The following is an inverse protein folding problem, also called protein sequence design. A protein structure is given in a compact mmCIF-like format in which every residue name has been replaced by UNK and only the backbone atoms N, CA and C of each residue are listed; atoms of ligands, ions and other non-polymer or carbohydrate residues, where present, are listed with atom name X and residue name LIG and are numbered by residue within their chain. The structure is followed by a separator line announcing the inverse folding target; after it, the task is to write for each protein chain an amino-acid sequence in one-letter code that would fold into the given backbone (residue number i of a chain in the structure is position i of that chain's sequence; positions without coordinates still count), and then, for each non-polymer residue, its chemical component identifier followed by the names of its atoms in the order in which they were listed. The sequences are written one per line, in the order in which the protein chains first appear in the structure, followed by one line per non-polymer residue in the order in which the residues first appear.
data_IF_441703503560
#
_entry.id   IF_441703503560
#
_cell.length_a   1.000
_cell.length_b   1.000
_cell.length_c   1.000
_cell.angle_alpha   90.00
_cell.angle_beta   90.00
_cell.angle_gamma   90.00
#
_symmetry.space_group_name_H-M   'P 1'
#
loop_
_entity.id
_entity.type
_entity.pdbx_description
1 polymer ?
#
# COMPACT_ATOMS: atom_id res chain seq x y z
N UNK A 1 27.39 5.70 -7.63
CA UNK A 1 27.31 4.69 -9.25
C UNK A 1 27.75 3.45 -8.45
N UNK A 2 26.55 2.76 -8.58
CA UNK A 2 26.26 1.21 -8.14
C UNK A 2 23.87 1.34 -8.32
N UNK A 3 23.90 1.33 -9.36
CA UNK A 3 23.19 0.31 -10.55
C UNK A 3 21.78 0.09 -9.59
N UNK A 4 20.96 0.77 -9.84
CA UNK A 4 19.76 0.10 -10.42
C UNK A 4 19.56 -1.30 -11.50
N UNK A 5 19.49 -2.16 -10.55
CA UNK A 5 19.13 -3.40 -11.22
C UNK A 5 18.88 -4.68 -10.36
N UNK A 6 17.63 -4.24 -10.69
CA UNK A 6 16.48 -5.49 -10.47
C UNK A 6 15.09 -4.86 -10.50
N UNK A 7 14.85 -4.52 -11.88
CA UNK A 7 13.43 -4.23 -12.73
C UNK A 7 13.58 -4.40 -13.97
N UNK A 8 12.84 -5.38 -14.38
CA UNK A 8 13.02 -5.55 -15.90
C UNK A 8 13.90 -5.80 -17.03
N UNK A 9 14.15 -7.51 -16.71
CA UNK A 9 14.75 -8.36 -17.56
C UNK A 9 13.42 -9.32 -17.89
N UNK A 10 12.92 -9.07 -18.94
CA UNK A 10 12.01 -9.99 -19.51
C UNK A 10 13.03 -10.62 -20.05
N UNK A 11 12.50 -12.38 -20.58
CA UNK A 11 10.86 -12.86 -19.99
C UNK A 11 11.21 -14.12 -18.91
N UNK A 12 9.54 -14.06 -18.53
CA UNK A 12 8.98 -15.09 -17.42
C UNK A 12 9.15 -16.65 -17.95
N UNK A 13 9.83 -17.67 -18.26
CA UNK A 13 9.69 -18.57 -18.37
C UNK A 13 8.53 -19.66 -17.93
N UNK A 14 7.25 -19.64 -18.83
CA UNK A 14 6.52 -20.44 -18.47
C UNK A 14 6.89 -22.17 -18.56
N UNK A 15 7.00 -22.52 -16.93
CA UNK A 15 7.51 -23.81 -16.96
C UNK A 15 7.41 -24.05 -14.82
N UNK A 16 5.58 -23.93 -14.35
CA UNK A 16 5.47 -25.11 -13.22
C UNK A 16 4.00 -24.24 -13.23
N UNK A 17 2.69 -24.54 -13.81
CA UNK A 17 1.99 -24.90 -13.58
C UNK A 17 1.28 -26.56 -13.91
N UNK A 18 0.91 -27.26 -13.62
CA UNK A 18 0.33 -28.76 -13.62
C UNK A 18 0.88 -29.29 -12.11
N UNK A 19 -0.49 -29.34 -11.29
CA UNK A 19 -0.40 -29.92 -10.19
C UNK A 19 -2.06 -29.29 -9.72
N UNK A 20 -3.14 -29.59 -10.17
CA UNK A 20 -4.44 -29.60 -9.64
C UNK A 20 -4.73 -31.14 -9.97
N UNK A 21 -4.78 -31.80 -8.94
CA UNK A 21 -5.77 -32.94 -9.24
C UNK A 21 -5.77 -33.94 -8.03
N UNK A 22 -6.66 -33.29 -7.10
CA UNK A 22 -7.86 -34.69 -6.68
C UNK A 22 -8.73 -33.83 -5.62
N UNK A 23 -10.27 -33.78 -5.69
CA UNK A 23 -10.92 -33.34 -4.81
C UNK A 23 -11.15 -34.16 -3.20
N UNK A 24 -11.48 -34.09 -2.36
CA UNK A 24 -11.37 -34.68 -1.24
C UNK A 24 -13.18 -35.59 -0.79
N UNK A 25 -13.39 -36.63 -0.43
CA UNK A 25 -14.10 -37.56 -0.67
C UNK A 25 -15.60 -36.50 0.45
N UNK A 26 -16.66 -36.82 -0.17
CA UNK A 26 -17.91 -36.29 0.45
C UNK A 26 -18.45 -37.61 1.34
N UNK A 27 -18.16 -37.25 3.33
CA UNK A 27 -19.09 -37.59 3.95
C UNK A 27 -19.73 -36.77 4.94
N UNK A 28 -20.68 -37.50 4.85
CA UNK A 28 -22.24 -37.38 6.19
C UNK A 28 -22.83 -36.21 6.35
N UNK A 29 -24.29 -35.92 5.68
CA UNK A 29 -25.00 -35.22 6.25
C UNK A 29 -25.64 -35.91 7.48
N UNK A 30 -25.30 -34.74 8.50
CA UNK A 30 -26.38 -35.27 9.72
C UNK A 30 -27.11 -33.75 9.72
N UNK A 31 -28.44 -34.28 10.13
CA UNK A 31 -29.63 -33.52 9.99
C UNK A 31 -29.87 -33.17 11.66
N UNK A 32 -29.86 -31.68 11.95
CA UNK A 32 -30.42 -31.06 13.52
C UNK A 32 -31.33 -31.92 13.45
N UNK A 33 -31.47 -32.42 14.79
CA UNK A 33 -32.77 -32.24 15.86
C UNK A 33 -32.96 -31.51 16.23
N UNK A 34 -34.58 -30.50 16.37
CA UNK A 34 -35.25 -29.10 16.75
C UNK A 34 -35.30 -29.64 18.02
N UNK A 35 -34.49 -28.81 19.45
CA UNK A 35 -34.66 -29.16 20.74
C UNK A 35 -35.29 -27.57 21.56
N UNK A 36 -36.26 -27.33 21.79
CA UNK A 36 -37.00 -26.53 22.71
C UNK A 36 -36.18 -26.07 24.02
N UNK A 37 -35.57 -24.40 24.04
CA UNK A 37 -35.05 -24.38 25.20
C UNK A 37 -35.75 -22.56 25.73
N UNK A 38 -36.56 -22.58 26.71
CA UNK A 38 -37.02 -21.20 27.33
C UNK A 38 -36.19 -20.23 27.50
N UNK A 39 -36.29 -19.09 26.95
CA UNK A 39 -36.47 -17.71 27.05
C UNK A 39 -36.55 -17.36 29.03
N UNK A 40 -35.53 -16.99 29.20
CA UNK A 40 -35.15 -16.16 30.47
C UNK A 40 -34.69 -14.69 30.14
N UNK A 41 -35.08 -13.55 30.54
CA UNK A 41 -34.61 -11.96 29.72
C UNK A 41 -33.33 -11.86 31.16
N UNK A 42 -32.62 -11.74 30.23
CA UNK A 42 -30.53 -11.15 30.54
C UNK A 42 -31.64 -9.47 30.55
N UNK A 43 -30.96 -8.68 31.94
CA UNK A 43 -30.67 -7.43 31.75
C UNK A 43 -29.76 -7.05 30.72
N UNK A 44 -29.50 -6.57 29.65
CA UNK A 44 -28.55 -6.23 28.91
C UNK A 44 -28.62 -4.72 29.20
N UNK A 45 -26.93 -4.49 30.13
CA UNK A 45 -26.50 -3.33 30.45
C UNK A 45 -25.95 -3.00 28.73
N UNK A 46 -26.76 -1.42 28.60
CA UNK A 46 -27.21 -0.81 27.33
C UNK A 46 -25.34 0.22 27.34
N UNK A 47 -23.99 -0.51 27.10
CA UNK A 47 -22.86 0.37 26.67
C UNK A 47 -23.42 0.54 25.18
N UNK A 48 -23.39 2.09 25.36
CA UNK A 48 -23.70 2.91 23.78
C UNK A 48 -22.73 2.48 22.78
N UNK A 49 -22.93 1.68 21.85
CA UNK A 49 -22.33 1.43 20.34
C UNK A 49 -22.11 2.99 19.88
N UNK A 50 -21.58 3.36 19.85
CA UNK A 50 -20.83 4.91 19.18
C UNK A 50 -20.92 4.80 17.65
N UNK A 51 -22.08 4.95 17.31
CA UNK A 51 -22.54 4.81 15.79
C UNK A 51 -21.40 5.05 14.86
N UNK A 52 -20.59 4.46 14.48
CA UNK A 52 -19.43 4.28 12.97
C UNK A 52 -20.12 4.89 11.74
N UNK A 53 -21.18 5.59 12.08
CA UNK A 53 -21.76 6.25 10.63
C UNK A 53 -21.62 7.87 11.23
N UNK A 54 -21.20 8.87 10.32
CA UNK A 54 -21.13 10.05 9.66
C UNK A 54 -20.06 11.09 10.80
N UNK A 55 -18.58 10.69 11.38
CA UNK A 55 -18.34 11.73 11.15
C UNK A 55 -17.94 12.13 9.81
N UNK A 56 -17.82 13.49 8.97
CA UNK A 56 -17.07 13.59 8.11
C UNK A 56 -16.03 14.01 8.52
N UNK A 57 -15.20 13.70 7.21
CA UNK A 57 -13.84 13.08 7.53
C UNK A 57 -13.04 14.84 7.67
N UNK A 58 -12.20 15.04 8.21
CA UNK A 58 -11.12 16.14 8.23
C UNK A 58 -9.79 15.52 7.61
N UNK A 59 -10.19 15.86 6.19
CA UNK A 59 -8.59 15.34 5.70
C UNK A 59 -7.69 15.86 5.90
N UNK A 60 -6.43 15.43 5.49
CA UNK A 60 -5.40 15.30 5.76
C UNK A 60 -4.66 16.40 5.56
N UNK A 61 -3.57 17.40 6.40
CA UNK A 61 -3.29 19.03 6.24
C UNK A 61 -2.31 18.63 5.22
N UNK A 62 -1.84 19.46 4.70
CA UNK A 62 -0.70 19.72 3.91
C UNK A 62 0.55 18.90 4.33
N UNK A 63 0.82 19.30 5.50
CA UNK A 63 2.03 18.38 5.97
C UNK A 63 2.08 16.93 6.20
N UNK A 64 0.96 16.53 6.66
CA UNK A 64 0.30 15.22 6.64
C UNK A 64 0.72 13.99 5.22
N UNK A 65 -0.07 15.20 4.27
CA UNK A 65 -0.17 15.18 3.05
C UNK A 65 1.30 14.67 2.48
N UNK A 66 2.19 15.86 2.88
CA UNK A 66 3.62 15.70 2.56
C UNK A 66 4.21 14.44 3.20
N UNK A 67 4.30 14.05 4.22
CA UNK A 67 4.89 12.43 4.71
C UNK A 67 4.39 11.52 3.63
N UNK A 68 2.84 11.06 3.64
CA UNK A 68 2.22 10.01 3.13
C UNK A 68 2.44 10.58 1.43
N UNK A 69 2.59 11.14 1.14
CA UNK A 69 3.48 11.05 -0.28
C UNK A 69 4.97 10.63 -0.42
N UNK A 70 5.46 11.17 0.25
CA UNK A 70 7.20 10.90 0.94
C UNK A 70 7.28 8.68 0.76
N UNK A 71 5.84 8.25 1.36
CA UNK A 71 5.64 7.29 1.13
C UNK A 71 5.29 6.23 -0.08
N UNK A 72 5.31 7.10 -1.01
CA UNK A 72 5.03 6.35 -2.46
C UNK A 72 5.87 5.87 -2.86
N UNK A 73 5.74 4.76 -3.32
CA UNK A 73 7.73 4.01 -3.79
C UNK A 73 7.75 3.15 -2.93
N UNK A 74 7.77 3.89 -1.80
CA UNK A 74 8.75 2.52 -0.55
C UNK A 74 7.74 0.95 -0.27
N UNK A 75 8.43 0.22 -0.67
CA UNK A 75 8.19 -1.07 -0.56
C UNK A 75 8.52 -1.73 0.95
N UNK A 76 7.87 -2.78 0.98
CA UNK A 76 8.61 -3.15 2.20
C UNK A 76 8.45 -2.23 3.92
N UNK A 77 7.94 -1.54 3.72
CA UNK A 77 7.63 -0.50 4.61
C UNK A 77 8.52 0.05 5.49
N UNK A 78 9.61 -0.01 4.31
CA UNK A 78 10.60 0.93 4.58
C UNK A 78 12.09 -0.15 4.30
N UNK A 79 11.79 -1.69 3.69
CA UNK A 79 13.01 -1.92 3.70
C UNK A 79 13.71 -2.08 2.66
N UNK A 80 13.20 -1.62 1.38
CA UNK A 80 13.77 -1.04 -0.19
C UNK A 80 14.36 0.47 -0.02
N UNK A 81 13.51 1.40 0.74
CA UNK A 81 14.00 2.25 0.80
C UNK A 81 15.62 3.00 0.58
N UNK A 82 15.26 3.85 -0.15
CA UNK A 82 16.78 4.32 -0.56
C UNK A 82 17.17 5.24 0.26
N UNK A 83 18.41 5.83 0.28
CA UNK A 83 19.08 6.90 1.23
C UNK A 83 18.22 8.26 0.85
N UNK A 84 17.69 8.44 -0.16
CA UNK A 84 16.66 9.81 -0.46
C UNK A 84 15.71 9.63 -0.43
N UNK A 85 15.14 8.33 -0.69
CA UNK A 85 13.45 8.10 0.50
C UNK A 85 13.36 8.54 1.82
N UNK A 86 14.42 7.90 2.54
CA UNK A 86 14.69 7.91 3.87
C UNK A 86 14.59 9.12 4.29
N UNK A 87 15.66 9.63 3.94
CA UNK A 87 15.89 11.60 4.08
C UNK A 87 14.97 12.17 3.82
N UNK A 88 13.56 12.02 2.91
CA UNK A 88 12.44 12.53 3.02
C UNK A 88 11.39 12.52 3.80
N UNK A 89 11.30 10.87 3.90
CA UNK A 89 10.71 11.12 5.00
C UNK A 89 10.85 11.24 6.15
N UNK A 90 11.90 10.74 6.84
CA UNK A 90 12.53 11.77 7.88
C UNK A 90 12.15 13.14 8.39
N UNK A 91 12.70 14.15 6.91
CA UNK A 91 12.24 15.32 6.59
C UNK A 91 10.73 15.77 7.25
N UNK A 92 9.89 14.79 6.41
CA UNK A 92 8.54 14.79 6.62
C UNK A 92 8.04 14.79 8.09
N UNK A 93 8.73 13.62 8.65
CA UNK A 93 8.47 13.32 10.06
C UNK A 93 9.07 14.44 10.77
N UNK A 94 10.27 15.05 10.88
CA UNK A 94 10.69 15.97 11.76
C UNK A 94 9.87 17.56 11.49
N UNK A 95 9.37 17.72 10.31
CA UNK A 95 8.29 19.21 10.25
C UNK A 95 7.32 18.26 11.33
N UNK A 96 6.30 17.36 10.74
CA UNK A 96 5.41 16.98 11.57
C UNK A 96 5.66 16.78 12.72
N UNK A 97 7.12 16.74 13.64
CA UNK A 97 6.97 16.10 15.26
C UNK A 97 7.31 18.12 15.81
N UNK A 98 7.37 18.44 14.78
CA UNK A 98 8.11 19.96 15.13
C UNK A 98 6.53 20.73 15.43
N UNK A 99 5.27 20.27 14.72
CA UNK A 99 3.96 21.27 14.54
C UNK A 99 3.22 20.49 16.09
N UNK A 100 2.03 21.78 15.94
CA UNK A 100 1.40 21.28 16.97
C UNK A 100 0.36 19.81 16.35
N UNK A 101 0.42 19.14 16.82
CA UNK A 101 -0.46 17.66 17.17
C UNK A 101 -1.11 17.62 18.26
N UNK A 102 -1.39 16.55 18.65
CA UNK A 102 -2.82 16.41 20.18
C UNK A 102 -1.51 16.73 21.59
N UNK A 103 -1.40 17.54 22.02
CA UNK A 103 -0.87 17.90 23.21
C UNK A 103 -0.66 16.74 24.08
N UNK A 104 -1.27 15.61 24.74
CA UNK A 104 -0.95 14.62 25.20
C UNK A 104 -1.70 13.43 24.12
N UNK A 105 -1.69 12.83 23.67
CA UNK A 105 -1.29 11.74 23.24
C UNK A 105 -1.73 10.59 23.84
N UNK A 106 -1.65 10.17 24.96
CA UNK A 106 -1.75 8.99 25.23
C UNK A 106 -3.36 9.26 26.17
N UNK A 107 -3.08 10.19 26.53
CA UNK A 107 -4.47 10.61 27.39
C UNK A 107 -5.82 10.41 26.25
N UNK A 108 -5.74 11.29 25.14
CA UNK A 108 -6.37 11.20 23.74
C UNK A 108 -6.85 10.23 23.28
N UNK A 109 -7.95 10.22 23.80
CA UNK A 109 -9.29 9.07 22.98
C UNK A 109 -9.04 8.66 21.60
N UNK A 110 -7.85 9.56 20.97
CA UNK A 110 -7.79 9.77 19.26
C UNK A 110 -6.84 8.68 19.15
N UNK A 111 -5.89 8.19 19.95
CA UNK A 111 -5.08 7.09 20.20
C UNK A 111 -5.64 6.03 20.11
N UNK A 112 -7.22 5.45 20.74
CA UNK A 112 -7.39 3.95 20.71
C UNK A 112 -7.24 3.10 19.27
N UNK A 113 -7.38 2.18 19.29
CA UNK A 113 -7.64 1.61 17.86
C UNK A 113 -6.25 1.10 17.15
N UNK A 114 -7.05 0.57 16.29
CA UNK A 114 -6.57 -0.35 15.01
C UNK A 114 -5.50 0.63 14.18
N UNK A 115 -3.80 0.47 14.09
CA UNK A 115 -3.04 1.34 13.28
C UNK A 115 -2.16 0.52 12.22
N UNK A 116 -2.58 1.07 11.07
CA UNK A 116 -1.82 0.22 9.77
C UNK A 116 -0.37 1.13 9.86
N UNK A 117 0.66 -0.03 9.99
CA UNK A 117 2.13 0.32 9.80
C UNK A 117 2.56 0.49 8.64
N UNK A 118 2.19 1.90 7.84
CA UNK A 118 2.69 2.53 6.92
C UNK A 118 4.46 2.40 6.36
N UNK A 119 5.09 2.62 7.30
CA UNK A 119 6.72 3.13 7.48
C UNK A 119 7.42 2.89 8.61
N UNK A 120 8.50 2.00 8.75
CA UNK A 120 9.76 1.76 9.79
C UNK A 120 10.79 2.18 9.18
N UNK A 121 11.57 2.78 10.17
CA UNK A 121 13.25 2.70 9.90
C UNK A 121 14.09 1.61 10.43
N UNK A 122 13.55 0.59 10.71
CA UNK A 122 14.01 -0.81 11.05
C UNK A 122 13.21 -1.75 10.89
N UNK A 123 12.89 -2.25 9.40
CA UNK A 123 12.00 -3.47 8.92
C UNK A 123 12.07 -4.62 9.50
N UNK A 124 13.44 -5.23 9.99
CA UNK A 124 14.18 -6.18 10.12
C UNK A 124 13.96 -6.73 11.28
N UNK A 125 13.50 -5.16 12.61
CA UNK A 125 14.05 -5.57 13.85
C UNK A 125 12.93 -5.21 15.28
N UNK A 126 11.62 -5.48 14.44
CA UNK A 126 10.78 -5.78 15.21
C UNK A 126 10.48 -7.50 15.72
N UNK A 127 10.97 -7.64 16.56
CA UNK A 127 10.91 -8.56 17.43
C UNK A 127 11.33 -10.03 16.05
N UNK A 128 11.78 -11.06 17.41
CA UNK A 128 12.09 -12.25 16.49
C UNK A 128 11.17 -13.22 15.27
N UNK A 129 9.96 -12.72 15.77
CA UNK A 129 8.46 -13.25 15.32
C UNK A 129 8.19 -12.60 13.98
N UNK A 130 8.42 -11.30 13.80
CA UNK A 130 8.67 -10.74 12.95
C UNK A 130 9.57 -10.67 11.84
N UNK A 131 10.88 -11.39 12.26
CA UNK A 131 11.82 -11.72 11.49
C UNK A 131 10.96 -12.87 10.28
N UNK A 132 10.28 -13.43 10.39
CA UNK A 132 9.72 -14.54 9.88
C UNK A 132 8.65 -14.45 9.35
N UNK A 133 7.99 -13.67 8.98
CA UNK A 133 6.70 -12.68 8.62
C UNK A 133 6.66 -11.32 7.66
N UNK A 134 7.60 -10.66 8.40
CA UNK A 134 7.52 -8.92 7.75
C UNK A 134 8.45 -9.01 6.61
N UNK A 135 9.04 -10.68 6.25
CA UNK A 135 9.96 -10.52 5.47
C UNK A 135 9.50 -10.45 3.90
N UNK A 136 7.58 -11.00 4.33
CA UNK A 136 6.80 -10.70 3.32
C UNK A 136 6.14 -9.43 2.76
N UNK A 137 6.90 -9.00 1.44
CA UNK A 137 5.99 -7.80 1.46
C UNK A 137 4.60 -7.35 1.60
N UNK A 138 4.41 -8.72 1.18
CA UNK A 138 2.72 -8.40 0.86
C UNK A 138 1.69 -8.05 2.17
N UNK A 139 2.15 -8.56 3.27
CA UNK A 139 2.12 -8.89 4.60
C UNK A 139 1.19 -7.28 5.36
N UNK A 140 -0.16 -6.96 5.43
CA UNK A 140 -0.41 -6.01 6.06
C UNK A 140 -0.04 -6.13 8.04
N UNK A 141 0.62 -4.85 8.37
CA UNK A 141 1.37 -4.90 9.39
C UNK A 141 0.31 -3.74 10.15
N UNK A 142 -0.22 -4.05 11.89
CA UNK A 142 -0.87 -3.27 12.36
C UNK A 142 -0.15 -3.10 13.83
N UNK A 143 -0.96 -2.03 14.60
CA UNK A 143 -0.36 -2.07 16.20
C UNK A 143 -2.56 -1.54 16.51
N UNK A 144 -2.46 -2.07 17.79
CA UNK A 144 -3.63 -1.87 18.21
C UNK A 144 -3.24 -1.43 19.59
N UNK A 145 -3.88 -0.07 19.81
CA UNK A 145 -3.32 0.39 21.08
C UNK A 145 -4.93 0.73 22.04
N UNK A 146 -4.76 0.59 23.05
CA UNK A 146 -6.15 0.32 24.23
C UNK A 146 -5.55 0.75 25.51
N UNK A 147 -5.33 2.18 26.35
CA UNK A 147 -4.73 2.69 26.95
C UNK A 147 -5.80 2.95 28.13
N UNK A 148 -7.49 3.16 27.83
CA UNK A 148 -8.20 3.50 28.71
C UNK A 148 -9.14 2.45 29.13
N UNK A 149 -8.92 1.40 29.30
CA UNK A 149 -9.76 -0.26 29.44
C UNK A 149 -8.92 -0.33 31.27
N UNK A 150 -9.74 -1.37 31.27
CA UNK A 150 -9.47 -2.38 33.20
C UNK A 150 -8.52 -3.16 32.70
N UNK A 151 -7.63 -3.65 31.13
CA UNK A 151 -6.23 -4.04 30.71
C UNK A 151 -5.91 -3.43 29.84
N UNK A 152 -4.97 -2.43 30.08
CA UNK A 152 -4.47 -1.40 28.50
C UNK A 152 -3.08 -1.98 27.91
N UNK A 153 -3.42 -2.27 27.04
CA UNK A 153 -2.51 -2.93 25.71
C UNK A 153 -2.06 -2.14 24.47
N UNK A 154 -1.11 -2.72 24.09
CA UNK A 154 -0.73 -2.46 22.83
C UNK A 154 -0.70 -4.04 21.82
N UNK A 155 -0.85 -3.98 20.96
CA UNK A 155 -0.54 -5.44 20.41
C UNK A 155 -0.29 -5.22 18.65
N UNK A 156 0.83 -5.73 18.65
CA UNK A 156 1.05 -5.65 16.82
C UNK A 156 0.33 -6.70 16.45
N UNK A 157 0.10 -6.77 15.58
CA UNK A 157 -0.56 -7.84 14.37
C UNK A 157 -0.23 -7.96 13.13
N UNK A 158 0.61 -8.92 12.43
CA UNK A 158 0.57 -9.42 11.29
C UNK A 158 -0.44 -10.20 10.80
N UNK A 159 -1.21 -9.47 9.97
CA UNK A 159 -2.19 -10.17 9.07
C UNK A 159 -2.03 -10.65 7.78
N UNK A 160 -1.90 -11.91 7.27
CA UNK A 160 -1.87 -12.72 6.87
C UNK A 160 -2.52 -12.65 5.26
N UNK A 161 -3.59 -12.75 5.50
CA UNK A 161 -4.87 -12.24 4.32
C UNK A 161 -6.13 -12.34 5.34
N UNK A 162 -6.71 -11.93 4.59
CA UNK A 162 -8.60 -12.30 5.39
C UNK A 162 -9.05 -13.82 4.97
N UNK A 163 -8.40 -14.63 3.97
CA UNK A 163 -8.69 -15.96 4.38
C UNK A 163 -7.71 -16.67 5.23
N UNK A 164 -6.52 -16.27 5.55
CA UNK A 164 -5.51 -17.32 6.13
C UNK A 164 -6.23 -17.00 7.66
N UNK A 165 -5.79 -15.62 8.19
CA UNK A 165 -5.90 -15.03 9.44
C UNK A 165 -4.77 -14.23 9.89
N UNK A 166 -4.34 -14.29 11.26
CA UNK A 166 -3.19 -13.31 11.60
C UNK A 166 -2.74 -13.87 12.83
N UNK A 167 -1.39 -13.42 12.98
CA UNK A 167 -0.94 -13.13 14.37
C UNK A 167 -0.90 -12.28 15.07
N UNK A 168 -1.04 -12.59 16.35
CA UNK A 168 -1.44 -11.55 17.61
C UNK A 168 -0.34 -11.71 18.67
N UNK A 169 0.18 -10.02 18.76
CA UNK A 169 1.54 -10.51 19.95
C UNK A 169 0.80 -9.32 20.86
N UNK A 170 0.75 -9.45 22.10
CA UNK A 170 0.42 -8.64 22.84
C UNK A 170 0.84 -8.33 24.08
N UNK A 171 1.36 -7.08 24.32
CA UNK A 171 1.57 -6.86 25.81
C UNK A 171 0.96 -5.32 26.31
N UNK A 172 0.97 -5.75 27.89
CA UNK A 172 0.14 -5.34 28.85
C UNK A 172 0.89 -4.12 29.04
N UNK A 173 0.38 -2.51 28.54
CA UNK A 173 0.56 -1.47 28.96
C UNK A 173 0.53 -0.30 29.72
N UNK A 174 1.04 0.53 29.83
CA UNK A 174 1.00 1.47 31.04
C UNK A 174 1.34 2.98 30.22
N UNK A 175 0.46 3.81 30.68
CA UNK A 175 1.63 5.34 30.41
C UNK A 175 2.17 5.82 31.89
N UNK A 176 3.46 6.62 30.83
CA UNK A 176 4.81 7.15 31.61
C UNK A 176 4.14 8.37 32.05
N UNK A 177 4.10 9.16 30.40
CA UNK A 177 3.79 10.49 30.57
C UNK A 177 2.77 10.34 29.40
N UNK A 178 2.47 12.16 29.19
CA UNK A 178 1.48 12.13 28.20
C UNK A 178 2.11 11.86 26.83
N UNK A 179 3.56 11.33 26.38
CA UNK A 179 3.94 10.58 25.14
C UNK A 179 4.20 9.17 25.30
N UNK A 180 4.88 9.26 26.39
CA UNK A 180 5.30 7.89 26.60
C UNK A 180 4.42 6.53 26.83
N UNK A 181 4.38 5.48 26.21
CA UNK A 181 3.62 4.12 26.25
C UNK A 181 4.78 3.14 26.69
N UNK A 182 4.58 2.87 28.16
CA UNK A 182 5.19 1.62 28.26
C UNK A 182 4.55 0.09 28.26
N UNK A 183 5.35 -0.67 27.85
CA UNK A 183 4.91 -1.92 27.28
C UNK A 183 5.80 -3.29 28.03
N UNK A 184 5.06 -4.20 28.11
CA UNK A 184 5.40 -5.89 28.69
C UNK A 184 4.98 -6.85 27.48
N UNK A 185 5.33 -7.31 26.73
CA UNK A 185 4.96 -8.58 25.88
C UNK A 185 4.53 -9.51 26.44
N UNK A 186 3.67 -10.53 26.59
CA UNK A 186 3.02 -11.50 27.76
C UNK A 186 2.43 -12.19 27.27
N UNK A 187 1.84 -12.23 26.12
CA UNK A 187 0.90 -13.18 25.58
C UNK A 187 1.23 -13.16 23.45
N UNK A 188 0.96 -14.32 23.11
CA UNK A 188 0.66 -14.04 21.62
C UNK A 188 0.12 -15.56 21.34
N UNK A 189 -0.28 -15.35 20.14
CA UNK A 189 -1.60 -16.50 19.42
C UNK A 189 -1.67 -16.13 17.84
N UNK A 190 -1.89 -16.94 17.44
CA UNK A 190 -2.33 -17.27 15.67
C UNK A 190 -3.41 -17.57 15.70
N UNK A 191 -4.31 -16.56 14.72
CA UNK A 191 -5.76 -16.84 14.50
C UNK A 191 -6.10 -17.21 13.50
N UNK A 192 -6.56 -18.32 12.96
CA UNK A 192 -6.71 -18.89 11.65
C UNK A 192 -8.04 -18.54 11.23
N UNK A 193 -8.65 -18.64 10.10
CA UNK A 193 -10.18 -18.41 9.49
C UNK A 193 -10.60 -19.50 9.57
N UNK A 194 -9.96 -20.71 9.18
CA UNK A 194 -10.27 -22.06 8.99
C UNK A 194 -10.17 -22.79 10.49
N UNK A 195 -9.88 -22.47 11.26
CA UNK A 195 -9.94 -22.81 12.71
C UNK A 195 -10.81 -22.70 13.78
N UNK A 196 -11.16 -23.27 14.43
CA UNK A 196 -12.69 -22.44 15.59
C UNK A 196 -11.73 -22.04 17.26
N UNK A 197 -10.41 -22.37 16.88
CA UNK A 197 -9.52 -21.99 17.93
C UNK A 197 -8.39 -20.85 17.67
N UNK A 198 -7.59 -20.38 18.52
CA UNK A 198 -6.34 -19.94 18.50
C UNK A 198 -5.48 -20.99 18.41
N UNK A 199 -4.26 -20.96 18.04
CA UNK A 199 -3.23 -21.26 18.59
C UNK A 199 -1.87 -20.63 18.86
N UNK A 200 -1.24 -20.59 20.50
CA UNK A 200 -0.46 -20.06 21.15
C UNK A 200 0.91 -19.82 20.55
N UNK A 201 1.07 -18.64 20.29
CA UNK A 201 2.28 -18.89 19.49
C UNK A 201 3.46 -19.48 20.58
N UNK A 202 4.34 -20.29 20.63
CA UNK A 202 5.29 -21.27 21.56
C UNK A 202 6.57 -20.01 22.12
N UNK A 203 6.19 -18.92 22.68
CA UNK A 203 7.23 -17.97 23.03
C UNK A 203 7.30 -18.18 24.62
N UNK A 204 7.80 -18.48 25.46
CA UNK A 204 7.68 -18.28 26.60
C UNK A 204 8.34 -16.78 27.16
N UNK A 205 7.12 -15.55 27.21
CA UNK A 205 7.45 -14.58 27.59
C UNK A 205 7.41 -13.99 29.23
N UNK A 206 7.30 -15.10 29.20
CA UNK A 206 7.75 -15.43 30.89
C UNK A 206 9.12 -15.21 31.58
N UNK A 207 10.11 -15.98 30.51
CA UNK A 207 11.57 -16.66 30.82
C UNK A 207 12.43 -15.07 29.88
N UNK A 208 12.00 -14.37 29.12
CA UNK A 208 12.19 -13.19 28.36
C UNK A 208 12.55 -11.82 28.83
N UNK A 209 12.17 -12.14 30.14
CA UNK A 209 12.32 -10.69 31.43
C UNK A 209 12.31 -9.33 30.80
N UNK A 210 13.48 -9.03 30.58
CA UNK A 210 13.47 -7.37 30.81
C UNK A 210 13.63 -7.20 29.02
N UNK A 211 14.43 -8.12 28.14
CA UNK A 211 13.90 -8.25 26.77
C UNK A 211 12.42 -8.52 26.20
N UNK A 212 11.22 -8.65 26.84
CA UNK A 212 10.15 -8.33 26.64
C UNK A 212 9.23 -6.92 26.75
N UNK A 213 10.51 -6.17 27.24
CA UNK A 213 10.23 -4.90 27.47
C UNK A 213 10.16 -3.70 26.77
N UNK A 214 9.55 -2.69 26.76
CA UNK A 214 9.75 -1.28 25.57
C UNK A 214 9.01 -0.48 26.09
N UNK A 215 9.96 0.64 25.41
CA UNK A 215 8.59 2.21 25.26
C UNK A 215 8.25 2.34 23.97
N UNK A 216 7.44 3.09 23.72
CA UNK A 216 7.09 3.62 22.58
C UNK A 216 6.44 5.08 22.96
N UNK A 217 7.51 6.42 22.30
CA UNK A 217 7.18 7.86 22.42
C UNK A 217 5.98 8.45 21.00
N UNK A 218 4.95 8.70 21.63
CA UNK A 218 3.70 9.30 20.14
C UNK A 218 4.40 10.68 20.33
N UNK A 219 5.23 10.60 19.21
CA UNK A 219 5.64 12.06 19.09
C UNK A 219 4.91 13.09 18.09
N UNK A 220 4.10 12.63 17.39
CA UNK A 220 2.81 13.13 16.62
C UNK A 220 1.55 12.27 16.73
N UNK A 221 0.56 13.16 16.89
CA UNK A 221 -0.93 12.41 16.48
C UNK A 221 -1.64 13.54 16.12
N UNK A 222 -1.94 13.17 14.89
CA UNK A 222 -3.17 14.33 14.16
C UNK A 222 -4.54 14.58 15.12
N UNK A 223 -4.66 15.61 14.95
CA UNK A 223 -5.78 16.28 15.41
C UNK A 223 -7.64 15.08 15.03
N UNK A 224 -6.91 14.62 13.74
CA UNK A 224 -8.03 13.79 12.98
C UNK A 224 -7.85 12.15 13.85
N UNK A 225 -7.21 12.30 14.47
CA UNK A 225 -6.72 10.60 15.22
C UNK A 225 -6.34 9.33 13.68
N UNK A 226 -6.13 10.02 12.35
CA UNK A 226 -6.13 9.11 11.56
C UNK A 226 -4.23 9.01 11.16
N UNK A 227 -2.99 9.84 11.56
CA UNK A 227 -2.05 9.63 11.34
C UNK A 227 -1.35 9.87 12.68
N UNK A 228 -0.12 8.76 13.23
CA UNK A 228 0.53 9.23 14.35
C UNK A 228 2.01 8.49 14.00
N UNK A 229 2.83 9.28 14.45
CA UNK A 229 4.19 9.00 14.78
C UNK A 229 4.34 8.58 16.11
N UNK A 230 5.55 7.54 15.78
CA UNK A 230 6.59 7.07 17.08
C UNK A 230 7.37 6.40 17.00
N UNK A 231 7.97 6.97 18.39
CA UNK A 231 9.25 6.61 18.19
C UNK A 231 9.71 5.24 19.38
N UNK A 232 10.80 4.18 19.05
CA UNK A 232 10.27 2.72 19.65
C UNK A 232 11.70 3.45 20.71
N UNK A 233 11.92 2.31 21.64
CA UNK A 233 13.20 1.79 22.58
C UNK A 233 14.44 1.59 21.75
N UNK A 234 14.42 1.25 20.40
CA UNK A 234 15.75 1.26 19.83
C UNK A 234 16.44 2.20 19.06
N UNK A 235 15.59 3.18 18.67
CA UNK A 235 15.74 4.43 17.91
C UNK A 235 14.67 4.61 16.70
N UNK A 236 13.59 3.34 16.95
CA UNK A 236 12.76 3.06 15.78
C UNK A 236 11.65 4.30 15.59
N UNK A 237 12.01 4.37 14.10
CA UNK A 237 10.61 5.17 14.01
C UNK A 237 9.54 4.57 12.98
N UNK A 238 8.06 4.78 13.67
CA UNK A 238 7.61 4.12 13.26
C UNK A 238 5.89 5.19 12.31
N UNK A 239 5.60 5.29 10.92
CA UNK A 239 4.99 6.02 10.71
C UNK A 239 3.20 4.97 10.37
N UNK A 240 2.27 5.27 11.36
CA UNK A 240 0.98 4.62 11.24
C UNK A 240 -0.14 5.16 11.00
N UNK A 241 -0.91 4.76 10.39
CA UNK A 241 -2.39 5.28 9.86
C UNK A 241 -3.19 4.43 10.46
N UNK A 242 -4.33 5.68 10.51
CA UNK A 242 -5.50 4.37 11.06
C UNK A 242 -7.02 4.20 10.04
N UNK A 243 -7.02 5.45 8.94
CA UNK A 243 -6.93 5.42 7.58
C UNK A 243 -6.42 5.51 6.88
N UNK A 244 -6.59 4.42 5.51
CA UNK A 244 -5.20 4.97 4.34
C UNK A 244 -5.79 5.83 3.72
N UNK A 245 -4.77 6.86 2.98
CA UNK A 245 -5.30 7.52 1.73
C UNK A 245 -5.44 7.06 0.63
N UNK A 246 -6.64 7.08 -0.45
CA UNK A 246 -7.41 6.15 -0.94
C UNK A 246 -5.78 5.80 -2.33
N UNK A 247 -4.73 6.98 -2.35
CA UNK A 247 -3.44 6.69 -3.62
C UNK A 247 -3.04 5.26 -2.56
N UNK A 248 -2.72 5.37 -1.37
CA UNK A 248 -1.78 3.97 -0.74
C UNK A 248 -3.05 2.85 -1.11
N UNK A 249 -4.08 2.81 -0.98
CA UNK A 249 -5.71 1.68 -1.32
C UNK A 249 -5.30 1.32 -2.81
N UNK A 250 -4.99 1.86 -3.69
CA UNK A 250 -4.54 1.60 -5.27
C UNK A 250 -3.33 0.95 -5.08
N UNK A 251 -2.20 1.96 -4.26
CA UNK A 251 -1.11 1.15 -4.89
C UNK A 251 -0.91 -0.26 -3.70
N UNK A 252 -1.45 -0.66 -2.79
CA UNK A 252 -1.42 -1.90 -2.87
C UNK A 252 -2.21 -2.62 -2.79
N UNK A 253 -3.04 -2.44 -3.46
CA UNK A 253 -4.02 -3.59 -4.43
C UNK A 253 -2.86 -3.50 -5.91
N UNK A 254 -2.71 -2.92 -6.37
CA UNK A 254 -1.95 -3.11 -7.27
C UNK A 254 -0.60 -3.73 -6.65
N UNK A 255 0.05 -3.81 -5.70
CA UNK A 255 1.10 -4.55 -5.24
C UNK A 255 0.86 -6.20 -4.75
N UNK A 256 -0.61 -6.17 -4.52
CA UNK A 256 -0.96 -7.31 -4.17
C UNK A 256 -1.44 -8.09 -5.27
N UNK A 257 -1.73 -7.64 -6.29
CA UNK A 257 -2.71 -7.99 -7.30
C UNK A 257 -3.87 -8.20 -7.42
N UNK A 258 -4.81 -7.74 -6.46
CA UNK A 258 -6.05 -8.56 -5.77
C UNK A 258 -6.94 -6.87 -5.93
N UNK A 259 -8.06 -6.70 -6.34
CA UNK A 259 -9.11 -6.04 -6.23
C UNK A 259 -8.81 -4.78 -6.73
N UNK A 260 -7.75 -4.83 -7.60
CA UNK A 260 -7.36 -3.37 -8.37
C UNK A 260 -8.18 -2.73 -8.91
N UNK A 261 -8.98 -3.16 -9.76
CA UNK A 261 -10.19 -2.76 -10.58
C UNK A 261 -11.17 -1.83 -9.34
N UNK A 262 -11.43 -1.95 -8.59
CA UNK A 262 -12.28 -1.63 -7.34
C UNK A 262 -11.62 -0.40 -6.78
N UNK A 263 -10.73 -0.37 -6.34
CA UNK A 263 -9.35 0.55 -5.66
C UNK A 263 -8.86 1.47 -6.72
N UNK A 264 -9.46 1.57 -8.17
CA UNK A 264 -9.59 2.24 -9.01
C UNK A 264 -10.64 3.13 -9.26
N UNK A 265 -12.04 2.67 -9.10
CA UNK A 265 -13.05 2.91 -8.90
C UNK A 265 -13.19 4.17 -7.93
N UNK A 266 -12.84 3.31 -6.58
CA UNK A 266 -12.81 3.86 -5.34
C UNK A 266 -12.31 5.13 -5.21
N UNK A 267 -11.02 5.05 -6.07
CA UNK A 267 -10.11 6.34 -5.89
C UNK A 267 -10.78 7.35 -6.82
N UNK A 268 -10.78 6.95 -8.04
CA UNK A 268 -11.42 8.05 -8.68
C UNK A 268 -13.03 9.15 -8.55
N UNK A 269 -13.82 7.50 -7.52
CA UNK A 269 -14.95 8.59 -7.34
C UNK A 269 -14.76 9.46 -5.87
N UNK A 270 -13.60 9.28 -4.89
CA UNK A 270 -12.95 9.81 -3.98
C UNK A 270 -12.28 11.94 -4.49
N UNK A 271 -11.62 11.34 -5.45
CA UNK A 271 -11.10 12.29 -5.82
C UNK A 271 -12.01 13.35 -6.90
N UNK A 272 -13.11 12.62 -7.59
CA UNK A 272 -13.84 13.75 -8.18
C UNK A 272 -14.40 14.69 -7.43
N UNK A 273 -15.01 14.01 -6.18
CA UNK A 273 -15.06 15.35 -5.12
C UNK A 273 -14.22 16.40 -4.57
N UNK A 274 -12.94 16.30 -4.52
CA UNK A 274 -12.24 17.33 -4.06
C UNK A 274 -11.98 18.07 -5.39
N UNK A 275 -11.64 17.58 -6.93
CA UNK A 275 -10.95 18.53 -7.69
C UNK A 275 -12.36 18.99 -8.49
N UNK A 276 -12.21 20.35 -8.25
CA UNK A 276 -12.63 21.37 -9.42
C UNK A 276 -12.43 21.31 -10.73
N UNK A 277 -11.31 20.79 -11.36
CA UNK A 277 -10.99 21.28 -12.92
C UNK A 277 -10.61 19.44 -13.90
N UNK A 278 -10.65 19.78 -14.63
CA UNK A 278 -10.50 18.59 -15.97
C UNK A 278 -9.39 17.95 -15.75
N UNK A 279 -9.20 16.78 -15.85
CA UNK A 279 -7.90 16.39 -15.87
C UNK A 279 -7.01 16.77 -17.05
N UNK A 280 -5.85 17.56 -16.80
CA UNK A 280 -4.83 17.76 -17.95
C UNK A 280 -3.77 16.81 -18.31
N UNK A 281 -3.58 16.64 -19.45
CA UNK A 281 -2.24 15.58 -19.46
C UNK A 281 -1.00 16.50 -19.08
N UNK A 282 -0.07 15.77 -18.23
CA UNK A 282 1.22 16.66 -17.87
C UNK A 282 2.18 16.15 -18.43
N UNK A 283 3.05 17.36 -18.75
CA UNK A 283 4.72 16.48 -18.50
C UNK A 283 5.53 15.89 -18.56
N UNK A 284 6.26 15.01 -18.71
CA UNK A 284 6.94 13.93 -17.62
C UNK A 284 7.08 12.78 -18.17
N UNK A 285 8.08 11.78 -17.28
CA UNK A 285 8.02 10.56 -17.38
C UNK A 285 7.17 9.58 -16.19
N UNK A 286 6.54 8.59 -17.28
CA UNK A 286 5.50 8.23 -16.55
C UNK A 286 5.43 6.67 -16.30
N UNK A 287 5.87 6.37 -15.54
CA UNK A 287 6.06 4.86 -15.62
C UNK A 287 4.87 3.84 -15.02
N UNK A 288 4.92 3.02 -16.03
CA UNK A 288 3.33 1.84 -15.75
C UNK A 288 3.53 1.12 -14.73
N UNK A 289 2.28 0.93 -14.52
CA UNK A 289 2.62 0.15 -12.61
C UNK A 289 1.46 -1.40 -12.93
N UNK A 290 0.54 -0.88 -13.84
CA UNK A 290 -0.51 -1.60 -13.81
C UNK A 290 -1.66 -1.44 -14.84
N UNK A 291 -1.56 -2.30 -15.70
CA UNK A 291 -2.86 -2.42 -16.91
C UNK A 291 -4.16 -3.67 -16.54
N UNK A 292 -5.33 -3.37 -16.99
CA UNK A 292 -6.55 -4.28 -17.04
C UNK A 292 -6.12 -5.41 -17.85
N UNK A 293 -5.78 -5.27 -18.93
CA UNK A 293 -5.51 -6.72 -19.71
C UNK A 293 -3.90 -7.30 -19.10
N UNK A 294 -3.88 -8.60 -19.40
CA UNK A 294 -3.13 -9.00 -19.19
C UNK A 294 -2.18 -9.44 -20.83
N UNK A 295 -0.97 -8.96 -20.84
CA UNK A 295 -0.10 -8.67 -22.38
C UNK A 295 -0.54 -10.18 -23.35
N UNK A 296 -0.56 -9.50 -24.63
CA UNK A 296 -0.76 -10.54 -25.73
C UNK A 296 0.66 -11.30 -25.48
N UNK A 297 0.96 -11.97 -26.37
CA UNK A 297 1.92 -13.32 -26.83
C UNK A 297 3.03 -12.54 -27.91
N UNK A 298 2.53 -11.48 -28.20
CA UNK A 298 3.27 -10.44 -28.70
C UNK A 298 3.84 -9.33 -28.20
N UNK A 299 4.99 -9.71 -27.67
CA UNK A 299 5.65 -8.07 -26.53
C UNK A 299 5.31 -6.89 -27.76
N UNK A 300 5.99 -7.00 -28.55
CA UNK A 300 6.00 -6.17 -29.78
C UNK A 300 5.06 -5.02 -29.72
N UNK A 301 3.98 -5.55 -30.30
CA UNK A 301 2.02 -5.11 -30.21
C UNK A 301 2.37 -4.61 -28.91
N UNK A 302 2.33 -5.44 -27.67
CA UNK A 302 2.06 -4.89 -26.37
C UNK A 302 3.13 -3.48 -26.02
N UNK A 303 4.06 -3.14 -26.71
CA UNK A 303 4.90 -2.26 -26.63
C UNK A 303 4.13 -0.98 -27.72
N UNK A 304 4.64 -1.29 -28.53
CA UNK A 304 3.69 -0.53 -29.42
C UNK A 304 2.17 0.22 -29.13
N UNK A 305 1.40 -0.62 -28.55
CA UNK A 305 0.32 -0.24 -27.63
C UNK A 305 0.28 0.63 -26.63
N UNK A 306 1.44 0.81 -26.15
CA UNK A 306 1.45 1.48 -24.90
C UNK A 306 1.19 0.86 -23.46
N UNK A 307 1.15 -0.93 -23.62
CA UNK A 307 0.74 -2.01 -22.86
C UNK A 307 2.09 -2.37 -21.74
N UNK A 308 3.14 -1.41 -21.90
CA UNK A 308 4.25 -1.67 -21.23
C UNK A 308 5.32 -0.60 -21.36
N UNK A 309 6.25 -0.94 -20.37
CA UNK A 309 7.50 0.48 -19.90
C UNK A 309 6.43 1.34 -19.62
N UNK A 310 7.55 2.80 -19.76
CA UNK A 310 7.40 3.80 -19.25
C UNK A 310 7.13 4.77 -20.63
N UNK A 311 6.17 5.60 -20.38
CA UNK A 311 5.38 7.03 -21.24
C UNK A 311 6.52 8.63 -20.96
N UNK A 312 6.77 8.83 -21.98
CA UNK A 312 7.57 10.71 -21.89
C UNK A 312 6.82 10.99 -23.10
N UNK A 313 6.00 12.35 -22.28
CA UNK A 313 5.10 13.12 -22.30
C UNK A 313 5.96 14.58 -22.70
N UNK A 314 6.00 15.31 -23.61
CA UNK A 314 6.70 16.44 -23.51
C UNK A 314 6.36 17.14 -25.24
N UNK A 315 6.27 18.60 -25.15
CA UNK A 315 6.03 19.46 -26.49
C UNK A 315 5.17 18.53 -27.41
N UNK A 316 3.97 18.51 -26.66
CA UNK A 316 2.97 17.46 -27.60
C UNK A 316 3.35 15.90 -28.78
N UNK A 317 4.66 15.54 -27.52
CA UNK A 317 4.98 14.45 -28.49
C UNK A 317 4.97 13.46 -27.13
N UNK A 318 4.36 12.03 -27.44
CA UNK A 318 4.48 11.18 -26.47
C UNK A 318 5.63 9.99 -27.07
N UNK A 319 6.35 9.37 -25.92
CA UNK A 319 7.53 8.47 -26.27
C UNK A 319 7.24 7.02 -25.50
N UNK A 320 6.88 5.91 -25.96
CA UNK A 320 6.70 4.60 -25.40
C UNK A 320 8.69 4.28 -25.42
N UNK A 321 8.28 3.70 -24.05
CA UNK A 321 9.92 2.88 -23.98
C UNK A 321 10.05 1.91 -23.48
N UNK A 322 10.16 0.49 -23.79
CA UNK A 322 10.33 -1.20 -23.08
C UNK A 322 11.73 -0.85 -22.73
N UNK A 323 11.77 -1.54 -21.74
CA UNK A 323 13.80 -2.06 -21.63
C UNK A 323 13.33 -3.53 -21.54
N UNK A 324 13.72 -4.31 -23.05
CA UNK A 324 13.39 -5.98 -22.80
C UNK A 324 14.63 -6.77 -22.32
N UNK A 325 15.70 -6.16 -22.36
CA UNK A 325 17.16 -6.98 -22.24
C UNK A 325 18.13 -5.53 -21.88
N UNK A 326 19.03 -6.00 -21.05
CA UNK A 326 20.24 -5.07 -20.64
C UNK A 326 20.43 -4.33 -22.22
N UNK A 327 20.54 -3.48 -22.57
CA UNK A 327 21.57 -2.93 -23.71
C UNK A 327 20.37 -2.72 -24.73
N UNK A 328 19.46 -3.28 -24.66
CA UNK A 328 17.93 -3.70 -25.87
C UNK A 328 17.03 -3.15 -25.64
N UNK A 329 16.41 -2.24 -26.08
CA UNK A 329 15.10 -1.18 -25.90
C UNK A 329 14.30 -0.73 -27.01
N UNK A 330 13.33 -1.38 -26.91
CA UNK A 330 12.01 -0.28 -27.27
C UNK A 330 11.53 0.71 -27.62
N UNK A 331 11.23 1.57 -28.35
CA UNK A 331 11.28 2.97 -28.00
C UNK A 331 9.92 3.30 -29.35
N UNK A 332 8.95 3.86 -28.95
CA UNK A 332 8.07 4.40 -30.32
C UNK A 332 7.64 5.71 -29.45
N UNK A 333 8.07 6.72 -31.11
CA UNK A 333 7.39 8.61 -30.80
C UNK A 333 6.35 8.31 -31.58
N UNK A 334 5.56 9.52 -30.72
CA UNK A 334 3.95 9.56 -31.80
C UNK A 334 4.09 11.57 -30.92
N UNK A 335 2.63 12.03 -31.46
CA UNK A 335 2.40 13.08 -31.44
C UNK A 335 0.76 12.97 -30.95
N UNK A 336 0.76 13.59 -29.93
CA UNK A 336 -1.00 13.60 -29.50
C UNK A 336 -1.82 15.02 -29.38
N UNK A 337 -2.79 14.93 -29.83
CA UNK A 337 -3.60 16.07 -30.11
C UNK A 337 -5.21 16.21 -28.88
N UNK A 338 -5.36 16.83 -28.35
CA UNK A 338 -6.30 16.87 -27.22
C UNK A 338 -7.86 17.00 -28.16
N UNK A 339 -8.57 15.63 -28.45
CA UNK A 339 -9.91 15.03 -29.14
C UNK A 339 -11.09 15.59 -28.30
N UNK A 340 -11.01 16.23 -27.29
CA UNK A 340 -12.54 16.51 -26.32
C UNK A 340 -11.89 17.04 -24.43
N UNK A 341 -12.46 17.20 -23.67
CA UNK A 341 -12.15 17.63 -22.56
C UNK A 341 -11.29 16.83 -21.72
N UNK A 342 -11.00 15.55 -22.10
CA UNK A 342 -10.67 14.97 -21.11
C UNK A 342 -9.93 13.85 -22.00
N UNK A 343 -10.03 13.79 -23.65
CA UNK A 343 -9.34 12.68 -24.15
C UNK A 343 -8.38 13.27 -25.47
N UNK A 344 -7.85 12.34 -25.93
CA UNK A 344 -6.20 12.40 -26.60
C UNK A 344 -6.43 11.54 -27.76
N UNK A 345 -6.01 12.51 -28.89
CA UNK A 345 -5.76 11.42 -30.18
C UNK A 345 -4.04 11.21 -30.29
N UNK A 346 -3.51 10.30 -30.09
CA UNK A 346 -2.21 10.17 -29.98
C UNK A 346 -1.79 9.18 -31.11
N UNK A 347 -0.85 9.45 -31.95
CA UNK A 347 -0.75 8.98 -33.21
C UNK A 347 0.66 8.34 -33.47
N UNK A 348 1.29 7.08 -32.87
CA UNK A 348 2.38 6.81 -32.73
C UNK A 348 3.22 6.12 -33.90
N UNK A 349 4.24 6.79 -34.23
CA UNK A 349 4.54 5.81 -35.63
C UNK A 349 5.54 6.57 -35.71
N UNK A 350 6.56 6.48 -34.77
CA UNK A 350 8.47 6.08 -35.37
C UNK A 350 8.76 5.27 -33.91
N UNK A 351 8.16 3.98 -34.62
CA UNK A 351 8.79 2.80 -33.90
C UNK A 351 10.45 2.20 -34.44
N UNK A 352 10.87 2.56 -33.21
CA UNK A 352 12.62 1.42 -33.20
C UNK A 352 13.09 0.62 -32.24
N UNK A 353 14.09 -0.62 -32.48
CA UNK A 353 14.49 -1.11 -31.56
C UNK A 353 15.91 -0.54 -32.05
N UNK A 354 16.11 -0.19 -30.37
CA UNK A 354 17.82 0.36 -29.65
C UNK A 354 17.86 -0.61 -29.13
N UNK A 355 19.52 -0.75 -29.88
CA UNK A 355 20.58 -1.84 -29.33
C UNK A 355 21.82 -1.14 -29.42
N UNK A 356 22.30 -0.81 -28.08
CA UNK A 356 23.70 -0.26 -27.98
C UNK A 356 23.92 0.77 -28.69
N UNK A 357 24.46 1.87 -28.70
CA UNK A 357 24.37 3.05 -29.41
C UNK A 357 23.33 3.17 -31.28
N UNK A 358 22.71 2.02 -31.26
CA UNK A 358 22.47 1.89 -32.83
C UNK A 358 20.51 1.93 -32.46
N UNK A 359 19.84 2.39 -33.62
CA UNK A 359 18.61 2.47 -33.60
C UNK A 359 17.84 1.94 -35.03
N UNK A 360 17.62 0.97 -34.88
CA UNK A 360 16.78 0.25 -35.88
C UNK A 360 15.38 0.38 -36.26
N UNK A 361 14.62 1.07 -37.50
CA UNK A 361 13.60 1.72 -37.40
C UNK A 361 12.47 0.55 -37.90
N UNK A 362 11.46 0.55 -37.08
CA UNK A 362 10.26 -0.69 -37.36
C UNK A 362 9.14 0.13 -38.11
N UNK A 363 8.81 -0.42 -39.09
CA UNK A 363 7.41 -0.01 -39.67
C UNK A 363 6.04 0.06 -39.39
N UNK A 364 5.73 0.34 -38.41
CA UNK A 364 4.44 0.47 -37.64
C UNK A 364 4.03 2.26 -37.32
N UNK A 365 2.74 1.41 -37.26
CA UNK A 365 1.94 2.74 -36.85
C UNK A 365 0.48 2.58 -35.92
N UNK A 366 0.39 3.14 -34.88
CA UNK A 366 -0.35 2.89 -33.79
C UNK A 366 -1.14 4.28 -33.42
N UNK A 367 -3.13 4.05 -33.68
CA UNK A 367 -3.82 5.14 -33.44
C UNK A 367 -4.13 5.02 -32.11
N UNK A 368 -4.31 5.48 -30.98
CA UNK A 368 -4.80 5.67 -29.85
C UNK A 368 -5.37 6.17 -29.22
N UNK A 369 -6.97 6.42 -28.63
CA UNK A 369 -7.86 7.25 -28.58
C UNK A 369 -7.35 7.26 -26.60
N UNK A 370 -7.23 8.06 -26.29
CA UNK A 370 -6.24 8.19 -24.83
C UNK A 370 -7.30 9.01 -23.96
N UNK A 371 -8.29 8.30 -23.13
CA UNK A 371 -9.13 9.47 -21.96
C UNK A 371 -8.22 9.23 -20.50
N UNK A 372 -8.04 10.35 -20.05
CA UNK A 372 -8.12 10.57 -18.80
C UNK A 372 -8.78 10.62 -17.92
N UNK A 373 -9.16 9.88 -17.06
CA UNK A 373 -9.79 9.60 -15.63
C UNK A 373 -9.39 9.95 -14.62
N UNK A 374 -7.85 10.43 -14.42
CA UNK A 374 -7.50 10.98 -13.01
C UNK A 374 -5.71 11.49 -13.31
N UNK A 375 -5.94 12.48 -13.51
CA UNK A 375 -4.11 13.15 -13.78
C UNK A 375 -3.82 13.80 -12.65
N UNK A 376 -2.91 13.71 -11.70
CA UNK A 376 -1.94 14.92 -10.11
C UNK A 376 -0.30 14.41 -10.97
N UNK A 377 0.33 15.31 -9.90
CA UNK A 377 1.72 15.31 -10.54
C UNK A 377 2.87 13.85 -9.81
N UNK A 378 1.87 13.03 -9.51
CA UNK A 378 2.09 11.58 -9.12
C UNK A 378 1.67 10.42 -9.76
N UNK A 379 0.40 10.19 -9.98
CA UNK A 379 -0.05 8.93 -10.78
C UNK A 379 -1.52 9.95 -11.59
N UNK A 380 -0.95 8.82 -12.50
CA UNK A 380 -1.92 9.27 -13.91
C UNK A 380 -2.66 7.79 -14.31
N UNK A 381 -4.22 7.85 -14.06
CA UNK A 381 -5.16 6.78 -14.51
C UNK A 381 -5.65 7.30 -15.90
N UNK A 382 -5.49 6.12 -16.62
CA UNK A 382 -6.11 6.51 -18.33
C UNK A 382 -6.85 5.42 -18.49
N UNK A 383 -7.65 5.60 -19.97
CA UNK A 383 -8.23 4.61 -20.73
C UNK A 383 -7.62 4.74 -22.17
N UNK A 384 -6.98 3.67 -22.35
CA UNK A 384 -6.29 4.00 -24.20
C UNK A 384 -7.04 2.49 -24.85
N UNK A 385 -6.62 2.34 -25.89
CA UNK A 385 -6.88 1.36 -26.53
C UNK A 385 -7.48 0.24 -26.32
N UNK A 386 -8.90 -0.40 -26.85
CA UNK A 386 -9.69 -1.30 -26.28
C UNK A 386 -10.74 -0.61 -24.38
N UNK A 387 -10.80 0.42 -24.40
CA UNK A 387 -10.74 0.51 -22.70
C UNK A 387 -10.35 -0.14 -21.79
N UNK A 388 -9.17 -0.51 -22.22
CA UNK A 388 -8.04 -0.59 -21.71
C UNK A 388 -7.31 0.38 -20.20
N UNK A 389 -7.51 -0.24 -19.39
CA UNK A 389 -6.96 0.71 -17.64
C UNK A 389 -5.65 1.01 -17.90
N UNK A 390 -5.18 2.12 -17.41
CA UNK A 390 -3.35 1.66 -17.08
C UNK A 390 -3.59 3.07 -16.29
N UNK A 391 -2.42 2.56 -15.24
CA UNK A 391 -2.41 3.15 -13.87
C UNK A 391 -0.53 3.09 -14.22
N UNK A 392 -0.58 4.38 -13.84
CA UNK A 392 0.88 4.67 -14.54
C UNK A 392 1.45 5.75 -12.93
N UNK A 393 2.38 5.52 -12.49
CA UNK A 393 3.42 6.80 -11.66
C UNK A 393 4.53 7.94 -12.54
N UNK A 394 4.65 8.58 -11.78
CA UNK A 394 5.29 10.02 -11.97
C UNK A 394 6.79 9.21 -11.85
N UNK A 395 7.90 9.12 -12.48
CA UNK A 395 9.14 8.88 -12.20
C UNK A 395 9.45 10.28 -11.73
N UNK A 396 10.07 9.89 -10.17
CA UNK A 396 11.27 11.04 -9.76
C UNK A 396 12.13 11.52 -10.46
N UNK A 397 11.86 13.12 -10.80
CA UNK A 397 13.05 13.82 -11.44
C UNK A 397 14.22 13.37 -11.19
N UNK A 398 14.76 12.25 -11.80
CA UNK A 398 16.00 12.00 -11.69
C UNK A 398 17.18 12.80 -12.18
N UNK A 399 17.17 13.99 -12.08
CA UNK A 399 17.90 14.82 -11.78
C UNK A 399 18.02 16.28 -11.73
N UNK A 400 18.48 16.90 -10.49
CA UNK A 400 19.09 18.36 -11.08
C UNK A 400 20.44 17.99 -10.61
#
# INVERSE_FOLDING_TARGET
MALIENLNLWPPSNLQRNLALNPPPKLFNFKPSATHSIRKPLHTCRCSLVNEQQQQQAPFTDQEKQLIDALIGIQGRGKSASPQQLNDVERAVQVLEGQDGVGDPTSSGLIEGRWQLMFTTRPGTASPIQRTFVGVDFFSVFQEVYLRTNDPRVSNIVKFSDWIGELKVEAAASIKDGKRILFQFDRAAFSFKFLPFKVPYPVPFRLLGDEAKGWLDTTYLSHSGNLRISRGNKGTTFVLQKKTDPRQKLLAAISTGTGVEEAIDEFISLSKSVAKDEPVLLEGEWQMIWSSQVETDSWLENAGNGLMGSQIVKNEQMKFLVSILPGIRFSMIGKFVKSGTKTYDVTMNDAALIVGPFGYPLEMENKINMELLYNDDKIRISKGYNNILFVHLRASDGSK
#
